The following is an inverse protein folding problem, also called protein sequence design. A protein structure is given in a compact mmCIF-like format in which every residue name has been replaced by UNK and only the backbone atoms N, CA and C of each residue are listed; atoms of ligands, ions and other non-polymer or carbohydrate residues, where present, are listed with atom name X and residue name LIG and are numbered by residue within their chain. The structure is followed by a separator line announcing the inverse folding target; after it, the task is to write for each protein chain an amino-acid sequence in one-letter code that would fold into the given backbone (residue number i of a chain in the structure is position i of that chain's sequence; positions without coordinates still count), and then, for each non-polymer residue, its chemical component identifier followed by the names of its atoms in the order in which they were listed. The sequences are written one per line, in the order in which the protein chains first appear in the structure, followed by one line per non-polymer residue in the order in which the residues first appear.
data_IF_314054712543
#
_entry.id   IF_314054712543
#
_cell.length_a   1.000
_cell.length_b   1.000
_cell.length_c   1.000
_cell.angle_alpha   90.00
_cell.angle_beta   90.00
_cell.angle_gamma   90.00
#
_symmetry.space_group_name_H-M   'P 1'
#
loop_
_entity.id
_entity.type
_entity.pdbx_description
1 polymer ?
#
# COMPACT_ATOMS: atom_id res chain seq x y z
N UNK A 1 19.56 21.97 -8.01
CA UNK A 1 18.80 20.96 -8.47
C UNK A 1 18.46 19.82 -7.26
N UNK A 2 17.84 18.82 -7.01
CA UNK A 2 17.62 17.88 -6.13
C UNK A 2 17.52 16.71 -7.01
N UNK A 3 18.15 15.40 -6.15
CA UNK A 3 17.95 14.13 -6.81
C UNK A 3 16.20 13.70 -7.22
N UNK A 4 16.19 12.40 -7.75
CA UNK A 4 15.23 11.77 -7.85
C UNK A 4 14.96 10.99 -6.54
N UNK A 5 13.96 10.53 -5.27
CA UNK A 5 13.77 9.70 -4.40
C UNK A 5 13.89 8.72 -4.92
N UNK A 6 14.10 8.08 -3.76
CA UNK A 6 14.75 6.55 -3.66
C UNK A 6 13.82 5.75 -2.97
N UNK A 7 13.46 4.13 -3.24
CA UNK A 7 13.38 3.46 -1.45
C UNK A 7 11.78 2.48 -2.64
N UNK A 8 11.79 1.47 -1.57
CA UNK A 8 10.66 0.33 -2.00
C UNK A 8 9.12 1.45 -1.64
N UNK A 9 8.03 1.07 -2.43
CA UNK A 9 6.83 1.39 -2.12
C UNK A 9 6.35 0.59 -0.62
N UNK A 10 5.60 1.78 0.18
CA UNK A 10 5.39 1.88 1.80
C UNK A 10 6.46 1.09 2.65
N UNK A 11 7.86 2.28 2.54
CA UNK A 11 8.82 2.17 3.05
C UNK A 11 8.74 3.57 3.63
N UNK A 12 9.11 3.55 4.98
CA UNK A 12 9.32 4.65 6.00
C UNK A 12 11.15 4.82 6.12
N UNK A 13 11.98 5.57 6.37
CA UNK A 13 13.40 5.70 6.64
C UNK A 13 13.05 6.47 7.87
N UNK A 14 13.75 6.38 9.38
CA UNK A 14 13.75 6.48 10.85
C UNK A 14 14.89 6.99 11.31
N UNK A 15 14.95 8.30 10.95
CA UNK A 15 16.25 8.81 11.36
C UNK A 15 16.41 9.27 13.07
N UNK A 16 16.96 8.41 13.65
CA UNK A 16 17.00 8.95 14.89
C UNK A 16 18.03 7.44 15.82
N UNK A 17 18.82 8.35 16.93
CA UNK A 17 19.85 7.74 17.49
C UNK A 17 19.20 6.22 17.92
N UNK A 18 20.20 5.38 18.23
CA UNK A 18 20.16 3.89 18.48
C UNK A 18 19.46 3.47 19.56
N UNK A 19 19.86 4.25 20.85
CA UNK A 19 19.08 4.03 21.80
C UNK A 19 17.29 4.66 22.30
N UNK A 20 17.39 5.53 21.23
CA UNK A 20 15.99 5.88 21.40
C UNK A 20 15.35 5.03 20.10
N UNK A 21 15.99 4.21 19.12
CA UNK A 21 15.39 3.36 18.28
C UNK A 21 15.16 2.23 19.46
N UNK A 22 15.44 1.85 20.23
CA UNK A 22 15.62 0.59 20.77
C UNK A 22 14.64 0.80 22.30
N UNK A 23 13.97 1.96 22.19
CA UNK A 23 13.52 2.45 23.68
C UNK A 23 11.93 2.98 23.19
N UNK A 24 11.19 3.76 24.27
CA UNK A 24 10.22 4.12 23.98
C UNK A 24 9.59 4.78 22.44
N UNK A 25 10.19 5.46 21.98
CA UNK A 25 10.25 6.45 20.72
C UNK A 25 10.22 4.92 19.89
N UNK A 26 11.54 4.69 19.17
CA UNK A 26 11.18 3.68 18.56
C UNK A 26 9.93 2.88 18.53
N UNK A 27 9.38 2.41 19.87
CA UNK A 27 7.87 1.55 20.27
C UNK A 27 7.03 2.31 19.81
N UNK A 28 6.72 3.69 20.26
CA UNK A 28 5.77 4.35 19.38
C UNK A 28 6.13 4.63 18.11
N UNK A 29 6.95 4.62 17.64
CA UNK A 29 6.99 4.67 15.83
C UNK A 29 6.30 3.22 15.32
N UNK A 30 7.01 1.92 16.07
CA UNK A 30 6.57 0.71 15.24
C UNK A 30 4.78 0.83 15.74
N UNK A 31 4.55 1.17 16.83
CA UNK A 31 2.85 1.18 16.79
C UNK A 31 2.17 1.46 16.22
N UNK A 32 2.21 2.80 15.88
CA UNK A 32 1.70 3.26 14.92
C UNK A 32 1.85 3.53 13.51
N UNK A 33 3.48 3.71 12.90
CA UNK A 33 3.62 3.62 11.45
C UNK A 33 3.80 1.86 10.83
N UNK A 34 4.00 1.05 11.67
CA UNK A 34 4.12 -0.57 10.98
C UNK A 34 3.16 -1.23 12.14
N UNK A 35 1.69 -0.71 12.24
CA UNK A 35 0.53 -1.30 12.68
C UNK A 35 0.36 -2.66 11.09
N UNK A 36 -0.32 -3.35 11.77
CA UNK A 36 -0.90 -4.78 10.75
C UNK A 36 -2.34 -3.64 9.95
N UNK A 37 -2.04 -4.36 8.99
CA UNK A 37 -2.99 -3.95 8.12
C UNK A 37 -4.49 -4.55 8.63
N UNK A 38 -5.93 -4.30 8.52
CA UNK A 38 -6.28 -5.57 8.94
C UNK A 38 -7.57 -6.15 7.87
N UNK A 39 -7.73 -6.84 7.78
CA UNK A 39 -8.42 -7.71 6.14
C UNK A 39 -7.16 -8.86 5.80
N UNK A 40 -6.77 -8.65 5.91
CA UNK A 40 -5.31 -9.47 5.35
C UNK A 40 -5.28 -10.60 6.01
N UNK A 41 -4.98 -11.85 5.12
CA UNK A 41 -4.70 -13.15 5.82
C UNK A 41 -3.19 -13.65 6.31
N UNK A 42 -2.69 -12.49 5.98
CA UNK A 42 -0.82 -12.65 6.45
C UNK A 42 -0.91 -11.39 6.84
N UNK A 43 0.05 -11.40 8.22
CA UNK A 43 0.28 -9.62 8.65
C UNK A 43 1.10 -9.21 7.90
N UNK A 44 0.63 -7.92 7.37
CA UNK A 44 1.24 -7.04 6.61
C UNK A 44 1.43 -5.76 7.53
N UNK A 45 2.28 -5.05 7.29
CA UNK A 45 2.76 -4.10 8.12
C UNK A 45 2.00 -3.07 7.39
N UNK A 46 1.72 -1.93 7.77
CA UNK A 46 1.09 -0.62 6.99
C UNK A 46 2.31 0.43 5.89
N UNK A 47 3.74 0.08 6.88
CA UNK A 47 4.79 0.63 6.63
C UNK A 47 5.90 0.09 6.98
N UNK A 48 7.12 -0.74 6.20
CA UNK A 48 8.00 -1.44 6.42
C UNK A 48 9.06 0.07 7.19
N UNK A 49 9.62 0.08 8.20
CA UNK A 49 10.57 0.84 8.75
C UNK A 49 12.00 0.54 8.40
N UNK A 50 12.73 1.48 8.03
CA UNK A 50 14.41 1.18 8.25
C UNK A 50 15.07 2.55 9.10
N UNK A 51 15.21 1.91 9.77
CA UNK A 51 16.36 2.49 11.00
C UNK A 51 17.59 3.04 10.26
N UNK A 52 17.50 4.45 10.58
CA UNK A 52 18.60 4.99 9.53
C UNK A 52 19.74 5.83 10.62
N UNK A 53 21.09 5.85 11.72
CA UNK A 53 21.78 6.26 12.25
C UNK A 53 21.97 8.16 11.71
N UNK A 54 21.94 9.23 12.81
CA UNK A 54 22.26 9.96 12.48
C UNK A 54 23.56 10.65 11.60
N UNK A 55 24.66 9.81 12.09
CA UNK A 55 25.96 9.87 10.50
C UNK A 55 25.89 8.94 9.48
N UNK A 56 25.03 8.16 9.60
CA UNK A 56 24.52 7.43 8.09
C UNK A 56 23.49 8.34 7.10
N UNK A 57 22.94 9.59 7.66
CA UNK A 57 21.81 9.96 7.07
C UNK A 57 22.53 10.94 6.23
N UNK A 58 23.26 10.32 4.82
CA UNK A 58 24.07 11.55 4.54
C UNK A 58 24.07 11.12 2.88
N UNK A 59 24.09 11.72 1.94
CA UNK A 59 24.72 11.07 0.53
C UNK A 59 23.01 10.27 0.04
N UNK A 60 23.08 9.11 -0.47
CA UNK A 60 22.29 8.71 -0.89
C UNK A 60 21.04 8.44 0.26
N UNK A 61 21.69 8.06 1.76
CA UNK A 61 20.82 8.26 2.77
C UNK A 61 19.46 9.27 2.60
N UNK A 62 20.03 10.32 2.46
CA UNK A 62 18.94 11.55 2.05
C UNK A 62 18.27 11.47 1.16
N UNK A 63 17.93 10.52 -0.07
CA UNK A 63 17.24 10.07 -1.36
C UNK A 63 15.68 9.43 -0.79
N UNK A 64 15.92 9.06 0.67
CA UNK A 64 14.78 8.22 1.10
C UNK A 64 13.57 9.35 0.34
N UNK A 65 12.22 8.47 0.15
CA UNK A 65 10.89 9.14 -0.28
C UNK A 65 9.96 9.87 1.29
N UNK A 66 10.10 8.65 1.97
CA UNK A 66 9.36 8.89 2.86
C UNK A 66 10.44 8.97 4.59
N UNK A 67 10.94 9.74 5.10
CA UNK A 67 11.52 10.27 6.27
C UNK A 67 10.43 10.53 7.33
N UNK A 68 11.22 10.13 8.32
CA UNK A 68 10.44 10.72 10.18
C UNK A 68 12.01 11.42 10.55
N UNK A 69 12.18 11.60 10.91
CA UNK A 69 13.38 12.38 11.44
C UNK A 69 13.05 13.21 12.99
N UNK A 70 13.87 12.24 14.16
CA UNK A 70 13.43 12.61 15.19
C UNK A 70 14.69 13.85 15.52
N UNK A 71 14.39 14.98 16.28
CA UNK A 71 15.22 16.16 16.39
C UNK A 71 15.27 16.37 17.81
N UNK A 72 16.10 15.88 18.84
CA UNK A 72 16.34 16.24 19.76
C UNK A 72 17.01 17.29 20.42
N UNK A 73 17.03 18.29 19.49
CA UNK A 73 17.84 19.56 19.61
C UNK A 73 17.34 20.65 20.27
N UNK A 74 15.73 20.69 19.97
CA UNK A 74 14.76 21.68 20.28
C UNK A 74 13.20 21.36 20.52
N UNK A 75 12.50 21.78 21.28
CA UNK A 75 11.48 22.05 21.11
C UNK A 75 10.69 22.79 19.92
N UNK A 76 9.64 21.85 19.52
CA UNK A 76 9.16 22.44 18.51
C UNK A 76 7.60 21.71 17.77
N UNK A 77 6.47 22.14 16.93
CA UNK A 77 5.54 21.00 16.53
C UNK A 77 6.06 20.08 15.36
N UNK A 78 5.21 19.21 15.32
CA UNK A 78 5.61 18.39 14.28
C UNK A 78 5.27 19.06 13.05
N UNK A 79 6.54 19.12 12.18
CA UNK A 79 6.09 19.33 10.46
C UNK A 79 6.38 18.70 9.49
N UNK A 80 5.64 18.78 8.53
CA UNK A 80 5.70 17.74 7.00
C UNK A 80 6.39 19.01 6.22
N UNK A 81 7.64 18.34 5.92
CA UNK A 81 8.60 19.64 5.10
C UNK A 81 8.61 18.55 3.27
N UNK A 82 7.76 19.28 2.57
CA UNK A 82 7.58 18.48 0.79
C UNK A 82 9.46 18.73 0.24
N UNK A 83 10.02 17.87 -0.36
CA UNK A 83 10.95 17.55 -1.00
C UNK A 83 12.73 18.32 -0.29
N UNK A 84 12.62 18.08 1.02
CA UNK A 84 13.48 18.65 1.26
C UNK A 84 15.52 18.64 0.39
N UNK A 85 15.64 17.04 0.60
CA UNK A 85 16.98 16.58 -0.19
C UNK A 85 16.83 16.00 -1.48
N UNK A 86 15.29 15.11 -1.77
CA UNK A 86 15.25 14.65 -2.66
C UNK A 86 13.81 14.77 -3.46
N UNK A 87 13.74 14.87 -5.00
CA UNK A 87 12.16 14.95 -5.10
C UNK A 87 11.39 13.35 -5.98
N UNK A 88 10.10 13.35 -5.54
CA UNK A 88 9.22 13.69 -4.40
C UNK A 88 9.91 13.31 -3.10
N UNK A 89 9.70 14.03 -1.70
CA UNK A 89 10.15 13.68 -0.61
C UNK A 89 8.84 14.38 0.62
N UNK A 90 8.72 13.01 1.32
CA UNK A 90 7.90 13.73 2.35
C UNK A 90 8.61 13.34 3.37
N UNK A 91 8.99 14.59 4.29
CA UNK A 91 9.99 14.51 5.09
C UNK A 91 9.39 14.74 6.41
N UNK A 92 8.72 14.33 7.50
CA UNK A 92 8.50 14.09 8.76
C UNK A 92 9.70 14.58 10.13
N UNK A 93 9.01 15.92 10.19
CA UNK A 93 10.13 16.54 11.45
C UNK A 93 9.36 16.33 12.54
N UNK A 94 9.71 15.42 13.89
CA UNK A 94 9.05 15.50 15.00
C UNK A 94 10.70 15.80 15.91
N UNK A 95 10.20 16.60 16.85
CA UNK A 95 11.40 17.39 17.86
C UNK A 95 10.50 17.71 19.54
N UNK A 96 11.61 17.45 20.34
CA UNK A 96 11.38 17.43 21.37
C UNK A 96 12.91 17.25 22.55
N UNK A 97 12.96 18.03 23.26
CA UNK A 97 13.57 18.15 24.54
C UNK A 97 14.05 16.89 25.42
N UNK A 98 12.52 15.69 25.48
CA UNK A 98 12.86 14.81 25.88
C UNK A 98 11.96 13.77 25.00
N UNK A 99 11.91 12.13 26.02
CA UNK A 99 11.32 11.41 24.79
C UNK A 99 9.64 11.52 25.34
N UNK A 100 9.26 11.81 26.59
CA UNK A 100 7.64 12.12 26.42
C UNK A 100 7.16 13.06 25.32
N UNK A 101 8.20 14.53 25.02
CA UNK A 101 7.47 15.31 24.31
C UNK A 101 7.70 15.32 22.74
N UNK A 102 8.74 14.13 22.60
CA UNK A 102 9.05 13.57 21.14
C UNK A 102 8.04 12.64 20.60
N UNK A 103 7.35 11.59 21.82
CA UNK A 103 6.17 10.37 21.64
C UNK A 103 5.07 11.55 21.56
N UNK A 104 4.47 12.14 22.56
CA UNK A 104 3.50 13.12 22.12
C UNK A 104 3.18 14.11 20.99
N UNK A 105 4.39 14.30 20.10
CA UNK A 105 4.98 14.68 18.60
C UNK A 105 4.75 13.51 17.31
N UNK A 106 4.61 12.38 17.85
CA UNK A 106 4.74 11.53 17.24
C UNK A 106 3.04 11.22 16.93
N UNK A 107 2.65 10.45 18.16
CA UNK A 107 0.94 10.90 18.49
C UNK A 107 -0.02 11.45 17.91
N UNK A 108 -0.03 13.00 18.53
CA UNK A 108 -0.72 14.06 17.99
C UNK A 108 -0.13 14.48 16.25
N UNK A 109 1.04 13.76 15.39
CA UNK A 109 1.38 14.17 14.19
C UNK A 109 0.74 12.52 12.95
N UNK A 110 0.38 11.77 13.68
CA UNK A 110 0.52 10.30 13.42
C UNK A 110 -0.68 10.42 11.83
N UNK A 111 -2.10 10.78 12.38
CA UNK A 111 -2.92 10.78 11.27
C UNK A 111 -2.74 11.23 10.15
N UNK A 112 -2.57 12.74 10.17
CA UNK A 112 -2.02 14.15 9.07
C UNK A 112 -0.91 13.13 8.18
N UNK A 113 0.22 12.74 9.00
CA UNK A 113 1.26 12.08 8.27
C UNK A 113 1.53 11.05 7.84
N UNK A 114 0.77 9.88 8.23
CA UNK A 114 0.53 8.35 7.45
C UNK A 114 -0.55 8.74 6.53
N UNK A 115 -1.55 9.31 6.77
CA UNK A 115 -2.09 9.56 5.12
C UNK A 115 -1.22 10.66 4.35
N UNK A 116 -0.05 11.42 4.84
CA UNK A 116 0.16 11.86 3.45
C UNK A 116 1.36 10.83 3.15
N UNK A 117 2.09 10.20 3.96
CA UNK A 117 2.81 9.10 2.90
C UNK A 117 1.89 8.08 2.12
N UNK A 118 0.94 7.43 2.57
CA UNK A 118 -0.09 6.50 2.49
C UNK A 118 -0.18 7.56 0.51
N UNK A 119 -1.44 8.69 0.72
CA UNK A 119 -1.34 9.14 -0.66
C UNK A 119 0.39 9.58 -1.23
N UNK A 120 1.45 9.54 -0.81
CA UNK A 120 2.57 9.87 -1.40
C UNK A 120 2.86 8.34 -2.55
N UNK A 121 2.49 7.28 -1.74
CA UNK A 121 3.02 6.16 -2.16
C UNK A 121 2.10 5.62 -3.20
N UNK A 122 1.05 5.66 -3.28
CA UNK A 122 -0.31 5.70 -4.03
C UNK A 122 0.03 6.70 -5.37
N UNK A 123 0.37 7.63 -5.32
CA UNK A 123 1.14 8.10 -6.55
C UNK A 123 2.17 7.68 -6.96
N UNK A 124 3.36 7.47 -6.29
CA UNK A 124 4.50 7.05 -6.59
C UNK A 124 4.11 5.73 -7.33
N UNK A 125 3.43 4.92 -6.67
CA UNK A 125 3.00 3.57 -7.38
C UNK A 125 2.33 3.67 -8.74
N UNK A 126 1.10 4.67 -8.90
CA UNK A 126 0.59 5.26 -10.37
C UNK A 126 2.20 5.65 -11.08
N UNK A 127 2.52 6.33 -11.13
CA UNK A 127 3.63 6.22 -11.84
C UNK A 127 4.70 5.33 -12.15
N UNK A 128 4.98 3.79 -11.48
CA UNK A 128 5.60 3.19 -12.01
C UNK A 128 4.53 2.93 -12.81
N UNK A 129 3.43 2.41 -12.78
CA UNK A 129 2.78 1.84 -13.44
C UNK A 129 2.54 2.94 -14.77
N UNK A 130 2.34 3.32 -14.52
CA UNK A 130 2.72 4.31 -16.18
C UNK A 130 3.46 3.94 -16.88
N UNK A 131 4.51 3.70 -16.43
CA UNK A 131 5.87 4.02 -17.29
C UNK A 131 6.08 2.44 -17.76
N UNK A 132 4.89 1.77 -17.72
CA UNK A 132 4.93 -0.22 -18.18
C UNK A 132 3.51 -0.31 -18.08
N UNK A 133 3.08 -0.25 -19.13
CA UNK A 133 1.51 -0.51 -19.15
C UNK A 133 1.39 -1.74 -20.18
N UNK A 134 0.29 -2.77 -20.13
CA UNK A 134 0.00 -3.58 -21.10
C UNK A 134 -0.96 -2.48 -22.51
N UNK A 135 -0.49 -2.79 -23.49
CA UNK A 135 -1.08 -2.78 -24.50
C UNK A 135 -2.33 -2.73 -24.70
N UNK A 136 -2.55 -4.06 -24.64
CA UNK A 136 -4.13 -4.76 -25.03
C UNK A 136 -4.76 -5.23 -23.62
N UNK A 137 -5.35 -4.84 -23.27
CA UNK A 137 -6.36 -5.28 -21.93
C UNK A 137 -7.57 -5.93 -22.30
N UNK A 138 -7.89 -6.18 -23.52
CA UNK A 138 -8.88 -6.86 -24.09
C UNK A 138 -10.09 -6.55 -23.41
N UNK A 139 -10.04 -5.10 -22.62
CA UNK A 139 -10.94 -4.65 -21.98
C UNK A 139 -12.20 -3.58 -22.49
N UNK A 140 -11.61 -3.18 -24.52
CA UNK A 140 -12.77 -2.78 -25.38
C UNK A 140 -14.29 -3.02 -25.22
N UNK A 141 -14.38 -4.74 -25.09
CA UNK A 141 -15.10 -5.68 -25.41
C UNK A 141 -16.40 -5.29 -24.19
N UNK A 142 -15.88 -4.91 -23.29
CA UNK A 142 -16.79 -4.56 -21.50
C UNK A 142 -17.10 -3.02 -21.70
N UNK A 143 -16.66 -2.23 -23.01
CA UNK A 143 -16.31 -0.96 -22.77
C UNK A 143 -15.73 -0.49 -21.32
N UNK A 144 -14.94 -0.95 -20.85
CA UNK A 144 -14.17 -0.60 -19.38
C UNK A 144 -12.66 -0.11 -20.01
N UNK A 145 -12.00 0.75 -19.31
CA UNK A 145 -10.60 1.65 -19.46
C UNK A 145 -9.84 1.45 -17.96
N UNK A 146 -8.76 0.12 -18.13
CA UNK A 146 -8.17 0.07 -16.80
C UNK A 146 -6.76 0.28 -17.51
N UNK A 147 -5.91 0.95 -16.33
CA UNK A 147 -4.64 1.01 -16.85
C UNK A 147 -4.03 -0.26 -15.98
N UNK A 148 -3.27 -1.31 -16.92
CA UNK A 148 -3.17 -2.69 -15.89
C UNK A 148 -1.74 -2.51 -16.58
N UNK A 149 -0.79 -2.91 -15.45
CA UNK A 149 0.47 -3.01 -15.62
C UNK A 149 0.80 -4.21 -16.56
N UNK A 150 2.57 -4.01 -17.24
CA UNK A 150 2.82 -5.07 -18.74
C UNK A 150 3.05 -6.20 -17.87
N UNK A 151 3.11 -6.67 -16.60
CA UNK A 151 3.54 -8.08 -15.73
C UNK A 151 1.92 -8.59 -15.89
N UNK A 152 0.78 -7.68 -16.34
CA UNK A 152 -0.28 -8.85 -16.45
C UNK A 152 -0.18 -9.55 -17.86
N UNK A 153 -0.52 -10.45 -18.32
CA UNK A 153 -0.87 -10.83 -19.55
C UNK A 153 -2.38 -11.01 -19.57
N UNK A 154 -2.93 -11.50 -21.04
CA UNK A 154 -4.44 -11.91 -21.01
C UNK A 154 -4.51 -13.26 -20.96
N UNK A 155 -5.11 -13.67 -20.00
CA UNK A 155 -5.33 -15.86 -20.04
C UNK A 155 -5.89 -16.29 -20.40
N UNK A 156 -7.76 -15.32 -20.36
CA UNK A 156 -8.61 -15.56 -21.51
C UNK A 156 -9.70 -14.32 -21.54
N UNK A 157 -10.06 -14.11 -22.67
CA UNK A 157 -11.06 -12.96 -23.39
C UNK A 157 -12.17 -14.01 -24.15
N UNK A 158 -13.16 -13.74 -23.46
CA UNK A 158 -14.90 -13.97 -23.89
C UNK A 158 -15.60 -12.37 -23.96
N UNK A 159 -16.96 -12.94 -24.61
CA UNK A 159 -18.02 -11.44 -25.06
C UNK A 159 -18.27 -10.96 -23.92
N UNK A 160 -18.32 -11.50 -22.17
CA UNK A 160 -18.11 -10.55 -21.30
C UNK A 160 -17.74 -10.77 -20.03
N UNK A 161 -16.03 -11.49 -19.99
CA UNK A 161 -15.51 -11.71 -19.39
C UNK A 161 -13.71 -11.63 -19.84
N UNK A 162 -13.14 -11.03 -19.12
CA UNK A 162 -11.81 -10.67 -18.85
C UNK A 162 -11.17 -10.83 -17.78
N UNK A 163 -9.89 -12.23 -18.19
CA UNK A 163 -8.92 -12.54 -17.69
C UNK A 163 -7.50 -12.79 -17.70
N UNK A 164 -6.88 -11.42 -16.64
CA UNK A 164 -5.44 -11.31 -16.67
C UNK A 164 -4.72 -12.04 -15.38
N UNK A 165 -3.43 -12.62 -15.86
CA UNK A 165 -2.83 -13.19 -14.75
C UNK A 165 -1.23 -12.65 -14.65
N UNK A 166 -0.97 -12.59 -13.67
CA UNK A 166 0.29 -11.95 -13.34
C UNK A 166 1.00 -13.18 -12.69
N UNK A 167 2.50 -14.04 -13.01
CA UNK A 167 3.05 -14.87 -11.98
C UNK A 167 3.46 -14.07 -11.10
N UNK A 168 3.51 -14.33 -9.83
CA UNK A 168 4.36 -14.51 -8.40
C UNK A 168 5.60 -15.47 -8.48
N UNK A 169 6.29 -15.58 -7.30
CA UNK A 169 7.05 -16.32 -7.04
C UNK A 169 6.46 -17.49 -6.19
N UNK A 170 5.06 -17.84 -6.10
CA UNK A 170 4.64 -18.85 -5.19
C UNK A 170 3.24 -18.54 -5.79
N UNK A 171 2.85 -18.17 -7.06
CA UNK A 171 1.72 -18.28 -7.01
C UNK A 171 0.85 -17.64 -8.74
N UNK A 172 -0.07 -17.32 -8.53
CA UNK A 172 -0.46 -16.10 -9.80
C UNK A 172 -1.43 -15.36 -8.76
N UNK A 173 -1.44 -14.14 -9.42
CA UNK A 173 -2.10 -13.04 -9.46
C UNK A 173 -3.23 -13.12 -10.05
N UNK A 174 -4.33 -12.90 -9.83
CA UNK A 174 -5.55 -12.89 -10.99
C UNK A 174 -7.21 -11.64 -10.72
N UNK A 175 -6.56 -10.79 -12.18
CA UNK A 175 -7.62 -10.21 -12.44
C UNK A 175 -8.60 -10.09 -13.41
N UNK A 176 -9.99 -10.90 -12.57
CA UNK A 176 -11.32 -11.57 -13.36
C UNK A 176 -11.84 -10.45 -13.38
N UNK A 177 -12.89 -9.42 -14.68
CA UNK A 177 -13.20 -8.60 -14.68
C UNK A 177 -14.59 -9.08 -15.89
N UNK A 178 -16.16 -9.56 -15.29
CA UNK A 178 -16.93 -10.23 -15.80
C UNK A 178 -18.04 -8.73 -15.56
N UNK A 179 -18.61 -8.90 -16.52
CA UNK A 179 -20.27 -8.08 -16.87
C UNK A 179 -21.23 -9.31 -16.09
N UNK A 180 -22.07 -8.80 -15.64
CA UNK A 180 -22.99 -9.17 -15.17
C UNK A 180 -24.26 -9.04 -15.89
N UNK A 181 -24.93 -9.72 -16.25
CA UNK A 181 -26.57 -9.87 -16.95
C UNK A 181 -27.30 -9.59 -15.72
N UNK A 182 -27.27 -8.52 -14.95
CA UNK A 182 -28.29 -8.75 -13.66
C UNK A 182 -29.02 -7.21 -13.87
N UNK A 183 -30.47 -6.97 -13.71
CA UNK A 183 -30.97 -5.91 -13.52
C UNK A 183 -31.41 -5.26 -12.53
N UNK A 184 -29.73 -5.65 -11.80
CA UNK A 184 -29.40 -5.06 -10.30
C UNK A 184 -29.97 -3.56 -10.58
N UNK A 185 -30.93 -2.93 -10.28
CA UNK A 185 -31.40 -1.17 -10.43
C UNK A 185 -30.52 -0.47 -9.68
N UNK A 186 -30.67 -1.50 -8.36
CA UNK A 186 -30.22 -0.33 -7.04
C UNK A 186 -28.98 -1.31 -6.17
N UNK A 187 -27.84 -0.69 -6.77
CA UNK A 187 -26.36 -0.72 -6.43
C UNK A 187 -26.43 -0.55 -4.60
N UNK A 188 -27.22 0.76 -4.57
CA UNK A 188 -27.28 0.66 -2.51
C UNK A 188 -27.76 -0.49 -2.04
N UNK A 189 -28.78 -1.16 -2.59
CA UNK A 189 -28.57 -2.89 -2.03
C UNK A 189 -28.10 -3.82 -1.29
N UNK A 190 -26.55 -3.47 -2.53
CA UNK A 190 -25.67 -4.86 -2.50
C UNK A 190 -25.45 -4.86 -0.69
N UNK A 191 -25.80 -6.17 -0.28
CA UNK A 191 -25.03 -6.26 0.72
C UNK A 191 -24.08 -6.94 0.94
N UNK A 192 -22.79 -7.32 1.75
CA UNK A 192 -21.77 -7.53 2.19
C UNK A 192 -22.02 -9.40 1.25
N UNK A 193 -22.82 -9.96 1.97
CA UNK A 193 -23.26 -11.40 1.39
C UNK A 193 -23.60 -11.16 -0.08
N UNK A 194 -24.07 -10.67 -0.87
CA UNK A 194 -24.02 -10.64 -2.25
C UNK A 194 -22.97 -10.71 -3.05
N UNK A 195 -22.27 -9.75 -2.20
CA UNK A 195 -20.55 -9.35 -2.84
C UNK A 195 -19.85 -10.85 -2.83
N UNK A 196 -19.98 -11.60 -1.81
CA UNK A 196 -18.98 -12.70 -1.38
C UNK A 196 -19.82 -13.74 -2.75
N UNK A 197 -21.16 -13.73 -2.43
CA UNK A 197 -21.95 -15.30 -3.17
C UNK A 197 -22.00 -14.97 -4.04
N UNK A 198 -21.16 -13.23 -5.25
CA UNK A 198 -21.11 -13.50 -6.25
C UNK A 198 -19.24 -13.46 -6.54
N UNK A 199 -18.73 -13.11 -5.89
CA UNK A 199 -17.02 -13.54 -6.45
C UNK A 199 -16.96 -15.26 -5.60
N UNK A 200 -17.69 -15.92 -4.95
CA UNK A 200 -17.49 -17.27 -4.75
C UNK A 200 -18.42 -17.79 -6.23
N UNK A 201 -19.41 -17.38 -6.50
CA UNK A 201 -19.80 -17.99 -8.35
C UNK A 201 -18.80 -17.89 -9.15
N UNK A 202 -18.20 -16.70 -9.13
CA UNK A 202 -16.93 -16.52 -9.94
C UNK A 202 -16.27 -17.41 -10.20
N UNK A 203 -15.42 -17.74 -8.27
CA UNK A 203 -14.44 -18.58 -8.33
C UNK A 203 -14.51 -19.80 -8.68
N UNK A 204 -15.75 -20.44 -8.43
CA UNK A 204 -16.42 -21.52 -8.76
C UNK A 204 -16.38 -22.03 -10.73
N UNK A 205 -16.62 -21.04 -10.97
CA UNK A 205 -16.54 -20.92 -12.84
C UNK A 205 -15.19 -20.89 -13.55
N UNK A 206 -14.45 -20.16 -12.93
CA UNK A 206 -13.02 -20.08 -13.48
C UNK A 206 -11.77 -20.51 -12.80
N UNK A 207 -12.39 -20.74 -11.40
CA UNK A 207 -11.01 -21.12 -10.36
C UNK A 207 -11.03 -22.42 -10.30
N UNK A 208 -11.49 -23.68 -10.22
CA UNK A 208 -11.38 -24.46 -9.91
C UNK A 208 -9.89 -25.04 -8.99
N UNK A 209 -10.12 -25.53 -8.14
CA UNK A 209 -9.31 -26.49 -7.48
C UNK A 209 -8.86 -27.93 -7.68
N UNK A 210 -7.80 -28.31 -6.97
CA UNK A 210 -7.00 -29.64 -7.43
C UNK A 210 -8.28 -30.65 -7.34
N UNK A 211 -9.01 -30.87 -6.66
CA UNK A 211 -9.69 -31.78 -5.78
C UNK A 211 -10.78 -31.40 -6.93
N UNK A 212 -11.78 -32.64 -7.16
CA UNK A 212 -13.03 -32.98 -7.65
C UNK A 212 -13.68 -32.18 -7.03
N UNK A 213 -15.08 -31.09 -7.86
CA UNK A 213 -15.73 -30.16 -7.14
C UNK A 213 -15.29 -29.21 -6.19
N UNK A 214 -13.51 -28.76 -5.98
CA UNK A 214 -13.51 -27.74 -5.56
C UNK A 214 -13.09 -26.37 -6.05
N UNK A 215 -13.36 -25.09 -5.51
CA UNK A 215 -12.77 -24.07 -6.17
C UNK A 215 -12.62 -22.98 -5.16
N UNK A 216 -12.12 -21.95 -6.07
CA UNK A 216 -12.14 -21.17 -5.08
C UNK A 216 -13.06 -19.91 -4.41
N UNK A 217 -13.05 -19.97 -2.77
CA UNK A 217 -14.16 -19.34 -2.04
C UNK A 217 -13.50 -17.89 -1.21
N UNK A 218 -14.34 -17.34 -0.62
CA UNK A 218 -13.64 -16.11 0.13
C UNK A 218 -13.84 -16.83 1.52
N UNK A 219 -12.59 -16.51 1.83
CA UNK A 219 -11.98 -16.98 3.17
C UNK A 219 -12.96 -15.75 4.23
N UNK A 220 -13.60 -16.59 5.56
CA UNK A 220 -15.11 -16.25 6.28
C UNK A 220 -14.12 -15.76 7.27
N UNK A 221 -12.61 -16.20 7.75
CA UNK A 221 -12.03 -15.38 8.95
C UNK A 221 -11.63 -13.85 8.20
N UNK A 222 -11.68 -13.43 7.32
CA UNK A 222 -11.15 -12.26 6.37
C UNK A 222 -11.88 -11.81 5.51
N UNK A 223 -13.31 -10.98 5.60
CA UNK A 223 -14.05 -10.80 5.52
C UNK A 223 -14.02 -9.37 4.67
N UNK A 224 -14.01 -9.30 3.19
CA UNK A 224 -14.00 -7.81 2.53
C UNK A 224 -14.72 -6.83 3.66
N UNK A 225 -13.97 -5.74 3.32
CA UNK A 225 -14.61 -4.24 4.50
C UNK A 225 -15.37 -3.71 3.05
N UNK A 226 -16.49 -3.19 2.98
CA UNK A 226 -17.19 -2.41 2.47
C UNK A 226 -17.31 -1.22 3.14
#
# INVERSE_FOLDING_TARGET
FKPQSSGRINSISVIIDKPSWDGKIGDAIREKYASEFIGLPQVEEAFTLNYIPYEAFTGFGRTARNVIYINKKKQDKPRMIRDRYARPQLFLEVSGLDNESIIQGILSSFEFSSAQFQNGEIEENKNRILNSLLKDTGLDSLSISLKIPSAYSIFKNEPQTVWLQKPLKNGTSNLIIKELNSSVSDFEKINLNDVVSLRDSIGKEFIPGRVENSYMITEKEYLPYI
#
